data_IF_482273569269
#
_entry.id   IF_482273569269
#
_cell.length_a   1.000
_cell.length_b   1.000
_cell.length_c   1.000
_cell.angle_alpha   90.00
_cell.angle_beta   90.00
_cell.angle_gamma   90.00
#
_symmetry.space_group_name_H-M   'P 1'
#
loop_
_entity.id
_entity.type
_entity.pdbx_description
1 polymer ?
#
# COMPACT_ATOMS: atom_id res chain seq x y z
N UNK A 1 -8.89 -21.36 -6.11
CA UNK A 1 -7.45 -21.58 -6.17
C UNK A 1 -6.86 -21.27 -7.71
N UNK A 2 -7.00 -19.96 -7.74
CA UNK A 2 -6.74 -19.08 -9.13
C UNK A 2 -5.07 -18.50 -9.32
N UNK A 3 -4.30 -19.08 -9.75
CA UNK A 3 -2.79 -18.94 -10.36
C UNK A 3 -2.82 -17.35 -10.46
N UNK A 4 -2.31 -16.78 -10.00
CA UNK A 4 -1.20 -15.34 -10.17
C UNK A 4 -0.04 -15.69 -11.25
N UNK A 5 -0.79 -16.05 -12.42
CA UNK A 5 0.76 -16.84 -13.13
C UNK A 5 1.01 -16.01 -14.31
N UNK A 6 -0.08 -15.19 -15.08
CA UNK A 6 0.00 -14.40 -15.95
C UNK A 6 0.90 -12.90 -16.03
N UNK A 7 1.70 -12.30 -15.56
CA UNK A 7 2.19 -10.72 -15.59
C UNK A 7 3.76 -10.81 -15.05
N UNK A 8 4.32 -11.72 -14.81
CA UNK A 8 6.40 -11.72 -14.57
C UNK A 8 6.61 -12.75 -15.68
N UNK A 9 6.65 -13.47 -16.68
CA UNK A 9 7.84 -14.11 -17.15
C UNK A 9 8.87 -13.41 -17.26
N UNK A 10 9.92 -14.20 -16.70
CA UNK A 10 11.26 -13.26 -17.02
C UNK A 10 12.15 -14.03 -18.40
N UNK A 11 12.15 -13.10 -18.98
CA UNK A 11 12.97 -13.07 -19.74
C UNK A 11 14.88 -13.41 -19.81
N UNK A 12 14.91 -13.93 -19.80
CA UNK A 12 16.70 -14.55 -19.81
C UNK A 12 17.08 -13.84 -20.89
N UNK A 13 17.58 -12.69 -20.56
CA UNK A 13 19.05 -12.31 -21.48
C UNK A 13 20.43 -11.78 -20.99
N UNK A 14 21.39 -12.41 -20.83
CA UNK A 14 22.71 -12.47 -20.47
C UNK A 14 23.31 -12.06 -19.37
N UNK A 15 24.18 -12.68 -18.75
CA UNK A 15 24.74 -13.12 -17.59
C UNK A 15 25.24 -11.85 -16.82
N UNK A 16 23.96 -10.83 -16.55
CA UNK A 16 24.46 -9.48 -15.78
C UNK A 16 23.10 -9.74 -14.71
N UNK A 17 23.70 -9.96 -13.33
CA UNK A 17 22.65 -9.72 -12.72
C UNK A 17 21.76 -8.42 -12.82
N UNK A 18 20.70 -8.65 -12.79
CA UNK A 18 19.57 -7.34 -12.93
C UNK A 18 19.94 -6.77 -11.18
N UNK A 19 20.68 -5.52 -11.74
CA UNK A 19 20.20 -4.64 -10.82
C UNK A 19 18.92 -4.24 -10.35
N UNK A 20 18.12 -5.12 -9.01
CA UNK A 20 17.03 -4.86 -8.99
C UNK A 20 16.71 -3.52 -8.89
N UNK A 21 16.06 -2.77 -9.69
CA UNK A 21 16.00 -1.21 -9.29
C UNK A 21 15.55 -1.08 -7.91
N UNK A 22 16.14 -0.21 -7.10
CA UNK A 22 16.42 -0.04 -5.53
C UNK A 22 15.13 0.15 -5.28
N UNK A 23 14.76 -1.08 -4.61
CA UNK A 23 13.01 -1.05 -4.13
C UNK A 23 13.35 -1.29 -2.77
N UNK A 24 12.50 -0.57 -2.01
CA UNK A 24 12.03 -0.45 -0.77
C UNK A 24 10.41 -1.02 -0.64
N UNK A 25 9.82 -2.00 -0.18
CA UNK A 25 8.79 -2.45 1.17
C UNK A 25 8.88 -1.94 2.02
N UNK A 26 7.92 -0.83 2.68
CA UNK A 26 7.26 -0.12 3.93
C UNK A 26 6.25 -0.78 4.22
N UNK A 27 6.27 -1.31 5.78
CA UNK A 27 5.39 -1.92 6.32
C UNK A 27 4.47 -1.15 7.16
N UNK A 28 3.32 -1.39 7.17
CA UNK A 28 2.40 -0.83 8.12
C UNK A 28 2.11 -1.73 9.29
N UNK A 29 1.89 -1.69 10.65
CA UNK A 29 1.72 -2.37 12.05
C UNK A 29 0.94 -3.76 11.56
N UNK A 30 -0.30 -3.75 10.99
CA UNK A 30 -1.02 -4.48 10.66
C UNK A 30 -0.44 -5.40 10.32
N UNK A 31 0.86 -5.42 8.59
CA UNK A 31 0.89 -6.29 7.64
C UNK A 31 2.19 -6.55 7.42
N UNK A 32 2.95 -6.38 8.90
CA UNK A 32 5.07 -6.75 8.44
C UNK A 32 5.14 -7.98 8.29
N UNK A 33 3.78 -9.01 8.61
CA UNK A 33 4.81 -10.45 8.06
C UNK A 33 4.33 -10.37 6.62
N UNK A 34 3.13 -9.82 6.29
CA UNK A 34 3.42 -9.45 4.64
C UNK A 34 4.00 -9.49 3.80
N UNK A 35 4.26 -7.94 4.63
CA UNK A 35 5.61 -6.88 3.87
C UNK A 35 6.84 -7.28 4.26
N UNK A 36 7.25 -8.26 4.84
CA UNK A 36 8.43 -8.85 4.93
C UNK A 36 8.69 -10.18 3.82
N UNK A 37 7.39 -10.73 3.77
CA UNK A 37 7.24 -11.90 2.31
C UNK A 37 7.84 -11.51 1.08
N UNK A 38 6.90 -10.16 1.41
CA UNK A 38 6.60 -9.70 0.05
C UNK A 38 8.09 -8.88 -0.73
N UNK A 39 9.17 -8.29 0.21
CA UNK A 39 10.24 -7.92 0.57
C UNK A 39 11.47 -9.12 -0.11
N UNK A 40 11.27 -9.98 0.36
CA UNK A 40 11.71 -11.30 -0.14
C UNK A 40 11.34 -11.83 -1.28
N UNK A 41 10.12 -12.10 -1.95
CA UNK A 41 9.89 -12.30 -3.28
C UNK A 41 10.63 -11.12 -3.99
N UNK A 42 10.20 -10.47 -3.80
CA UNK A 42 10.52 -9.45 -5.00
C UNK A 42 12.39 -8.85 -4.62
N UNK A 43 12.84 -9.78 -4.14
CA UNK A 43 14.30 -9.13 -3.58
C UNK A 43 14.44 -7.45 -3.56
N UNK A 44 13.84 -7.00 -2.71
CA UNK A 44 13.77 -5.77 -2.57
C UNK A 44 14.16 -5.57 -1.04
N UNK A 45 14.12 -4.26 -0.50
CA UNK A 45 14.94 -4.04 0.90
C UNK A 45 13.46 -3.93 1.76
N UNK A 46 13.41 -4.14 2.80
CA UNK A 46 12.50 -4.16 3.76
C UNK A 46 13.03 -2.79 5.11
N UNK A 47 12.00 -1.55 4.57
CA UNK A 47 12.48 -0.15 5.15
C UNK A 47 12.59 -0.19 7.01
N UNK A 48 13.25 0.78 7.18
CA UNK A 48 13.55 1.09 8.92
C UNK A 48 12.01 1.74 9.13
N UNK A 49 11.04 1.53 9.92
CA UNK A 49 9.97 2.36 9.78
C UNK A 49 9.72 2.13 11.79
N UNK A 50 9.45 2.92 12.41
CA UNK A 50 9.35 3.54 13.73
C UNK A 50 7.76 3.82 13.94
N UNK A 51 6.71 3.17 14.14
CA UNK A 51 5.45 3.50 14.27
C UNK A 51 4.98 3.39 15.66
N UNK A 52 4.61 4.27 16.38
CA UNK A 52 4.25 4.28 18.09
C UNK A 52 2.97 4.73 18.22
N UNK A 53 2.06 5.06 19.58
CA UNK A 53 0.84 5.71 20.14
C UNK A 53 1.66 6.97 20.60
N UNK A 54 1.16 7.69 20.74
CA UNK A 54 1.32 8.80 21.94
C UNK A 54 0.47 8.28 23.06
N UNK A 55 0.50 9.07 24.35
CA UNK A 55 -0.56 8.90 25.14
C UNK A 55 -1.89 8.80 25.23
N UNK A 56 -2.57 9.69 24.09
CA UNK A 56 -3.53 10.17 24.03
C UNK A 56 -4.20 9.10 22.41
N UNK A 57 -3.47 8.36 22.43
CA UNK A 57 -3.54 7.59 20.50
C UNK A 57 -3.35 7.48 19.31
N UNK A 58 -2.71 9.27 19.48
CA UNK A 58 -2.04 9.60 17.87
C UNK A 58 -0.99 8.98 17.49
N UNK A 59 -1.29 8.47 16.17
CA UNK A 59 -0.33 8.10 15.77
C UNK A 59 0.89 8.57 15.66
N UNK A 60 2.10 8.07 15.85
CA UNK A 60 3.63 8.51 15.35
C UNK A 60 4.24 7.77 14.30
N UNK A 61 4.52 8.37 12.93
CA UNK A 61 5.34 7.43 12.20
C UNK A 61 6.58 8.61 11.88
N UNK A 62 7.69 7.59 11.63
CA UNK A 62 8.93 8.06 11.09
C UNK A 62 10.02 7.09 10.32
N UNK A 63 9.91 7.23 8.98
CA UNK A 63 10.69 6.26 8.26
C UNK A 63 12.40 6.73 8.52
N UNK A 64 13.15 6.09 8.59
CA UNK A 64 14.61 5.71 9.10
C UNK A 64 15.39 5.43 7.91
N UNK A 65 14.67 4.56 7.23
CA UNK A 65 15.79 4.58 5.68
C UNK A 65 15.75 5.64 4.82
N UNK A 66 17.13 5.83 4.30
CA UNK A 66 16.73 6.72 2.83
C UNK A 66 15.68 5.71 1.41
N UNK A 67 14.93 6.82 1.06
CA UNK A 67 13.71 6.00 0.16
C UNK A 67 14.10 6.87 -1.21
N UNK A 68 14.96 7.98 -1.17
CA UNK A 68 15.35 9.07 -2.68
C UNK A 68 15.47 8.49 -3.91
N UNK A 69 14.56 8.84 -4.40
CA UNK A 69 14.88 7.99 -6.17
C UNK A 69 14.53 6.81 -6.23
N UNK A 70 13.73 5.56 -5.29
CA UNK A 70 13.44 4.42 -5.27
C UNK A 70 11.96 3.96 -5.19
N UNK A 71 11.89 3.16 -5.97
CA UNK A 71 10.08 2.95 -5.69
C UNK A 71 9.66 1.95 -4.24
N UNK A 72 8.21 2.56 -4.29
CA UNK A 72 8.37 2.31 -2.77
C UNK A 72 6.92 1.68 -3.09
N UNK A 73 7.00 0.42 -1.88
CA UNK A 73 6.02 -0.11 -2.22
C UNK A 73 5.37 0.01 -0.33
N UNK A 74 4.19 0.23 -0.21
CA UNK A 74 3.61 0.39 1.02
C UNK A 74 3.10 -1.26 1.67
N UNK A 75 2.77 -1.55 2.21
CA UNK A 75 2.25 -2.51 2.75
C UNK A 75 1.13 -2.20 3.79
N UNK A 76 -0.27 -1.82 3.52
CA UNK A 76 -1.18 -1.82 4.89
C UNK A 76 -2.25 -2.17 4.66
N UNK A 77 -3.07 -3.19 5.71
CA UNK A 77 -4.79 -3.03 5.60
C UNK A 77 -5.18 -1.82 6.04
N UNK A 78 -6.48 -1.54 5.79
CA UNK A 78 -7.22 -1.00 6.19
C UNK A 78 -7.99 -0.80 7.79
N UNK A 79 -7.89 -2.06 7.99
CA UNK A 79 -8.76 -2.72 9.47
C UNK A 79 -7.40 -2.97 10.35
N UNK A 80 -8.20 -2.56 11.77
CA UNK A 80 -9.03 -1.53 12.29
C UNK A 80 -8.56 -0.11 11.40
N UNK A 81 -9.93 1.06 11.73
CA UNK A 81 -10.01 2.38 11.41
C UNK A 81 -8.62 3.25 11.49
N UNK A 82 -8.32 3.01 12.49
CA UNK A 82 -6.34 3.36 13.09
C UNK A 82 -5.37 2.96 12.38
N UNK A 83 -5.69 2.10 11.22
CA UNK A 83 -4.68 1.50 9.70
C UNK A 83 -5.17 2.73 9.08
N UNK A 84 -6.03 2.98 8.45
CA UNK A 84 -6.11 4.15 7.66
C UNK A 84 -5.52 5.27 7.99
N UNK A 85 -5.37 5.94 9.28
CA UNK A 85 -4.68 7.08 9.95
C UNK A 85 -3.32 6.59 9.35
N UNK A 86 -3.28 5.61 9.78
CA UNK A 86 -1.19 5.20 9.83
C UNK A 86 -1.42 4.82 8.48
N UNK A 87 -1.69 4.32 7.40
CA UNK A 87 -1.57 4.56 6.30
C UNK A 87 -1.31 6.17 5.37
N UNK A 88 -1.94 6.80 5.67
CA UNK A 88 -2.23 8.19 5.54
C UNK A 88 -0.85 8.67 6.04
N UNK A 89 -0.14 8.23 7.12
CA UNK A 89 1.02 9.27 7.45
C UNK A 89 2.00 8.16 6.79
N UNK A 90 2.11 7.18 6.63
CA UNK A 90 2.81 6.36 6.44
C UNK A 90 3.44 6.94 4.81
N UNK A 91 2.48 7.23 3.91
CA UNK A 91 2.86 8.15 2.67
C UNK A 91 2.76 8.81 2.73
N UNK A 92 2.26 10.06 3.86
CA UNK A 92 2.96 11.21 4.10
C UNK A 92 4.55 11.25 4.05
N UNK A 93 4.80 10.72 5.19
CA UNK A 93 6.54 10.29 5.66
C UNK A 93 7.38 9.69 4.53
N UNK A 94 6.92 8.94 3.75
CA UNK A 94 7.28 8.36 2.38
C UNK A 94 7.37 9.55 1.34
N UNK A 95 6.49 10.62 1.19
CA UNK A 95 6.62 11.25 -0.28
C UNK A 95 7.74 12.08 0.49
N UNK A 96 7.93 12.22 1.60
CA UNK A 96 8.96 13.80 1.91
C UNK A 96 10.75 12.94 1.23
N UNK A 97 10.81 11.90 0.92
CA UNK A 97 11.71 11.32 0.58
C UNK A 97 11.94 11.71 -1.24
N UNK A 98 10.52 12.58 -1.88
CA UNK A 98 10.96 12.14 -3.29
C UNK A 98 11.20 10.63 -4.30
N UNK A 99 10.52 9.48 -3.67
CA UNK A 99 10.79 8.44 -4.75
C UNK A 99 10.61 8.76 -5.53
N UNK A 100 10.59 7.81 -6.54
CA UNK A 100 10.36 7.23 -7.84
C UNK A 100 8.48 7.25 -8.27
N UNK A 101 8.53 6.05 -7.50
CA UNK A 101 6.94 6.01 -7.50
C UNK A 101 6.45 5.38 -5.68
N UNK A 102 5.01 5.10 -5.85
CA UNK A 102 4.83 4.76 -4.43
C UNK A 102 3.73 3.99 -5.17
N UNK A 103 3.48 2.66 -4.31
CA UNK A 103 2.66 2.09 -4.68
C UNK A 103 2.14 1.41 -3.44
N UNK A 104 0.80 1.06 -3.20
CA UNK A 104 0.07 1.14 -2.29
C UNK A 104 -0.67 -0.44 -2.09
N UNK A 105 -0.24 -1.46 -1.40
CA UNK A 105 -0.42 -2.75 -1.37
C UNK A 105 -1.52 -2.94 -0.08
N UNK A 106 -2.79 -3.08 -0.54
CA UNK A 106 -3.50 -3.39 0.33
C UNK A 106 -4.47 -5.18 0.61
N UNK A 107 -4.00 -5.46 1.54
CA UNK A 107 -3.97 -6.95 1.32
C UNK A 107 -5.74 -6.71 2.03
N UNK A 108 -6.12 -6.34 2.57
CA UNK A 108 -7.70 -6.08 2.98
C UNK A 108 -8.03 -4.88 3.01
N UNK A 109 -8.93 -4.39 2.43
CA UNK A 109 -10.10 -3.76 2.11
C UNK A 109 -11.04 -3.05 3.49
N UNK A 110 -11.11 -2.44 4.11
CA UNK A 110 -12.06 -2.08 5.13
C UNK A 110 -12.83 -1.18 4.23
N UNK A 111 -13.70 -0.85 4.98
CA UNK A 111 -15.02 -0.25 4.57
C UNK A 111 -16.11 -0.45 3.15
N UNK A 112 -15.54 -1.79 2.20
CA UNK A 112 -15.73 -2.24 1.15
C UNK A 112 -17.29 -2.77 1.26
N UNK A 113 -18.24 -2.92 2.30
CA UNK A 113 -19.19 -3.19 2.57
C UNK A 113 -20.34 -2.34 2.09
N UNK A 114 -20.19 -0.61 2.50
CA UNK A 114 -20.94 0.10 1.87
C UNK A 114 -20.25 0.75 0.96
N UNK A 115 -20.78 0.26 -0.23
CA UNK A 115 -20.65 0.66 -1.83
C UNK A 115 -21.33 1.44 -2.39
N UNK A 116 -22.31 1.71 -1.92
CA UNK A 116 -23.14 1.89 -2.71
C UNK A 116 -24.47 2.43 -1.68
N UNK A 117 -25.45 3.99 -2.17
CA UNK A 117 -26.38 4.13 -1.53
C UNK A 117 -27.64 3.23 -1.51
N UNK A 118 -28.14 2.63 -0.50
CA UNK A 118 -29.11 2.15 -0.67
C UNK A 118 -30.43 2.74 -0.13
N UNK A 119 -30.36 3.84 0.59
CA UNK A 119 -30.92 5.42 1.19
C UNK A 119 -30.63 6.51 1.07
N UNK A 120 -31.29 7.47 1.05
CA UNK A 120 -31.01 8.94 0.78
C UNK A 120 -30.23 9.15 2.02
N UNK A 121 -28.90 9.77 2.08
CA UNK A 121 -28.42 10.37 2.98
C UNK A 121 -26.71 9.36 3.32
N UNK A 122 -27.29 8.33 2.77
CA UNK A 122 -25.56 7.47 3.05
C UNK A 122 -24.69 7.98 2.46
N UNK A 123 -23.56 7.73 3.26
CA UNK A 123 -22.10 7.48 2.55
C UNK A 123 -22.06 5.82 1.76
N UNK A 124 -21.35 6.61 0.65
CA UNK A 124 -20.15 5.51 0.10
C UNK A 124 -18.99 5.32 0.46
N UNK A 125 -18.58 4.95 1.40
CA UNK A 125 -17.59 4.70 2.42
C UNK A 125 -16.75 3.86 1.90
N UNK A 126 -16.78 3.19 1.13
CA UNK A 126 -15.95 2.14 0.47
C UNK A 126 -14.89 3.73 -1.07
N UNK A 127 -15.76 4.56 -1.45
CA UNK A 127 -15.43 5.16 -2.45
C UNK A 127 -14.61 6.35 -1.50
N UNK A 128 -15.46 6.84 -0.04
CA UNK A 128 -14.72 8.23 0.39
C UNK A 128 -13.28 7.70 0.38
N UNK A 129 -13.11 6.35 1.44
CA UNK A 129 -11.81 5.31 1.75
C UNK A 129 -10.95 5.81 0.78
N UNK A 130 -11.32 5.12 -0.36
CA UNK A 130 -10.32 5.20 -1.81
C UNK A 130 -10.27 6.38 -2.24
N UNK A 131 -10.65 7.32 -2.23
CA UNK A 131 -10.57 8.83 -2.95
C UNK A 131 -9.17 9.57 -1.94
N UNK A 132 -9.57 8.81 -0.31
CA UNK A 132 -8.17 9.59 0.54
C UNK A 132 -7.05 9.09 0.57
N UNK A 133 -6.93 7.63 0.08
CA UNK A 133 -6.14 6.77 0.26
C UNK A 133 -5.24 6.54 -1.03
N UNK A 134 -6.12 7.12 -2.36
CA UNK A 134 -5.41 7.68 -3.64
C UNK A 134 -4.35 8.90 -3.59
N UNK A 135 -4.48 9.59 -2.66
CA UNK A 135 -3.74 11.05 -2.85
C UNK A 135 -2.42 10.52 -2.65
N UNK A 136 -1.36 11.32 -3.29
CA UNK A 136 -0.22 10.98 -3.77
C UNK A 136 0.46 9.60 -4.15
N UNK A 137 -0.31 9.01 -4.25
CA UNK A 137 -0.48 7.23 -5.18
C UNK A 137 -0.28 6.99 -6.26
N UNK A 138 1.50 6.49 -6.71
CA UNK A 138 0.79 6.26 -8.19
C UNK A 138 0.61 4.88 -8.95
N UNK A 139 -0.21 3.69 -7.81
CA UNK A 139 -0.57 2.42 -7.86
C UNK A 139 -1.20 2.21 -6.24
N UNK A 140 -2.65 1.82 -6.58
CA UNK A 140 -2.99 0.91 -5.89
C UNK A 140 -3.11 -0.30 -6.35
N UNK A 141 -2.95 -1.93 -5.14
CA UNK A 141 -3.02 -3.19 -5.39
C UNK A 141 -3.86 -3.59 -4.14
N UNK A 142 -5.21 -4.05 -4.47
CA UNK A 142 -5.84 -5.10 -3.63
C UNK A 142 -5.95 -6.27 -3.89
N UNK A 143 -5.86 -7.11 -2.61
CA UNK A 143 -6.15 -8.71 -2.59
C UNK A 143 -7.88 -9.05 -2.24
N UNK A 144 -7.88 -9.52 -3.43
CA UNK A 144 -9.73 -10.04 -3.58
C UNK A 144 -10.68 -9.26 -3.12
N UNK A 145 -10.82 -8.05 -3.43
CA UNK A 145 -11.94 -6.69 -2.94
C UNK A 145 -13.05 -7.24 -2.88
N UNK A 146 -13.84 -7.13 -1.99
CA UNK A 146 -15.54 -7.31 -2.03
C UNK A 146 -16.09 -7.76 -3.15
N UNK A 147 -15.81 -6.62 -4.07
CA UNK A 147 -16.30 -6.57 -5.53
C UNK A 147 -15.44 -5.86 -6.09
N UNK A 148 -14.80 -6.64 -7.43
CA UNK A 148 -13.90 -6.44 -7.92
C UNK A 148 -13.86 -4.67 -8.60
N UNK A 149 -15.29 -4.06 -9.11
CA UNK A 149 -15.55 -2.51 -9.11
C UNK A 149 -15.20 -1.55 -8.13
N UNK A 150 -14.73 -2.22 -7.17
CA UNK A 150 -14.16 -1.39 -5.80
C UNK A 150 -12.81 -0.46 -6.01
N UNK A 151 -11.75 -0.76 -7.25
CA UNK A 151 -10.77 -0.70 -8.22
C UNK A 151 -11.14 0.40 -8.29
N UNK A 152 -12.21 0.84 -8.78
CA UNK A 152 -12.31 1.94 -9.94
C UNK A 152 -13.08 2.93 -9.04
N UNK A 153 -13.09 3.25 -7.75
CA UNK A 153 -13.21 3.93 -6.91
C UNK A 153 -11.85 4.87 -6.30
N UNK A 154 -10.95 4.58 -6.86
CA UNK A 154 -9.19 4.93 -6.23
C UNK A 154 -9.45 5.62 -7.87
N UNK A 155 -8.82 7.12 -7.28
CA UNK A 155 -8.22 7.96 -8.35
C UNK A 155 -6.87 7.96 -8.99
N UNK A 156 -6.32 7.07 -8.79
CA UNK A 156 -4.76 6.25 -9.09
C UNK A 156 -5.47 5.16 -9.82
N UNK A 157 -4.18 4.34 -10.30
CA UNK A 157 -4.17 3.35 -11.32
C UNK A 157 -4.35 2.33 -10.31
N UNK A 158 -5.45 1.21 -9.81
CA UNK A 158 -5.78 0.54 -8.99
C UNK A 158 -6.12 -0.78 -9.87
#
# INVERSE_FOLDING_TARGET
MLKLTHFITPKKLNNTPYYAEDMFVVSGSASRSVATHLARELSADLADIEVRRFIDGECYVRIRSNLENEDVIIVQTTYPDENIIETILIRDAVRDFNPDKIILVIPYYGYARQDRKFQDGEAVSARAIAEILSIDIDTVLLVDPHKDYITEFFKTKA
#
